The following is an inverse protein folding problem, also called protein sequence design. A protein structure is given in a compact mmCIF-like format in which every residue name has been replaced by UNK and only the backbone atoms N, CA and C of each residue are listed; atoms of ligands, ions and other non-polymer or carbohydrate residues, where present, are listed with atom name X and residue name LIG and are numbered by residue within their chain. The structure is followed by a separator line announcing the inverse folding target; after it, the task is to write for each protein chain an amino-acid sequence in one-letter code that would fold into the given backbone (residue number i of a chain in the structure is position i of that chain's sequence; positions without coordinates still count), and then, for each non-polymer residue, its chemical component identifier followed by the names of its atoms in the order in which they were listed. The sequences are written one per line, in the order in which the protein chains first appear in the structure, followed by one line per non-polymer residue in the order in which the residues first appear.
data_IF_048074303047
#
_entry.id   IF_048074303047
#
_cell.length_a   1.000
_cell.length_b   1.000
_cell.length_c   1.000
_cell.angle_alpha   90.00
_cell.angle_beta   90.00
_cell.angle_gamma   90.00
#
_symmetry.space_group_name_H-M   'P 1'
#
loop_
_entity.id
_entity.type
_entity.pdbx_description
1 polymer ?
#
# COMPACT_ATOMS: atom_id res chain seq x y z
N UNK A 1 -26.16 2.47 9.96
CA UNK A 1 -25.00 1.83 10.03
C UNK A 1 -24.00 2.42 10.88
N UNK A 2 -23.52 1.90 12.24
CA UNK A 2 -23.10 3.03 12.94
C UNK A 2 -21.47 2.54 12.61
N UNK A 3 -20.73 3.03 12.05
CA UNK A 3 -19.13 3.21 11.95
C UNK A 3 -18.25 3.88 13.10
N UNK A 4 -17.67 3.28 13.89
CA UNK A 4 -16.58 3.25 14.82
C UNK A 4 -15.30 4.18 14.12
N UNK A 5 -14.56 5.41 14.64
CA UNK A 5 -13.45 6.31 13.79
C UNK A 5 -13.24 6.56 15.35
N UNK A 6 -11.84 6.41 15.28
CA UNK A 6 -10.83 6.46 16.89
C UNK A 6 -9.37 6.94 15.91
N UNK A 7 -8.89 8.18 16.54
CA UNK A 7 -7.93 8.62 16.44
C UNK A 7 -6.85 8.61 17.73
N UNK A 8 -5.63 7.99 17.26
CA UNK A 8 -4.38 7.81 17.90
C UNK A 8 -3.29 8.87 17.48
N UNK A 9 -2.66 9.69 18.50
CA UNK A 9 -2.13 10.84 18.34
C UNK A 9 -0.56 10.35 19.06
N UNK A 10 0.82 10.17 18.48
CA UNK A 10 1.72 9.48 18.66
C UNK A 10 2.26 10.40 20.06
N UNK A 11 1.73 11.59 20.26
CA UNK A 11 1.98 12.49 21.26
C UNK A 11 1.35 12.16 22.94
N UNK A 12 0.05 11.26 22.47
CA UNK A 12 -0.87 10.78 23.84
C UNK A 12 0.09 9.37 24.01
N UNK A 13 0.41 8.65 23.38
CA UNK A 13 1.21 7.44 23.77
C UNK A 13 2.79 7.52 24.02
N UNK A 14 3.37 8.61 23.88
CA UNK A 14 4.74 8.45 23.66
C UNK A 14 5.64 8.37 23.11
N UNK A 15 4.72 7.76 21.65
CA UNK A 15 6.26 7.61 20.28
C UNK A 15 5.04 6.89 19.44
N UNK A 16 5.48 6.33 18.00
CA UNK A 16 5.22 6.00 16.87
C UNK A 16 5.02 4.83 17.38
N UNK A 17 5.33 4.35 17.88
CA UNK A 17 5.34 2.43 18.12
C UNK A 17 4.21 2.21 18.55
N UNK A 18 4.19 2.86 20.39
CA UNK A 18 3.24 2.77 21.47
C UNK A 18 2.01 3.27 20.66
N UNK A 19 1.91 4.60 19.85
CA UNK A 19 0.11 4.57 19.06
C UNK A 19 -0.03 3.36 18.20
N UNK A 20 0.65 3.38 17.34
CA UNK A 20 0.59 2.09 16.46
C UNK A 20 0.15 0.99 17.02
N UNK A 21 1.18 -0.12 18.34
CA UNK A 21 0.38 -0.47 19.06
C UNK A 21 -0.95 -0.88 19.53
N UNK A 22 -1.28 0.42 20.10
CA UNK A 22 -2.44 0.68 20.65
C UNK A 22 -4.02 0.80 19.79
N UNK A 23 -3.22 1.28 18.45
CA UNK A 23 -4.41 1.15 17.52
C UNK A 23 -4.56 -0.60 17.13
N UNK A 24 -3.66 -1.19 17.08
CA UNK A 24 -3.88 -2.33 16.50
C UNK A 24 -4.52 -3.46 17.79
N UNK A 25 -4.38 -3.55 18.81
CA UNK A 25 -4.60 -3.86 19.98
C UNK A 25 -6.27 -3.19 19.88
N UNK A 26 -6.56 -2.46 19.31
CA UNK A 26 -8.18 -1.59 19.62
C UNK A 26 -9.06 -2.51 18.48
N UNK A 27 -8.36 -2.59 17.19
CA UNK A 27 -8.30 -3.46 16.06
C UNK A 27 -9.14 -4.54 16.31
N UNK A 28 -7.98 -5.15 16.84
CA UNK A 28 -7.92 -6.83 17.29
C UNK A 28 -9.20 -6.78 18.31
N UNK A 29 -9.33 -6.27 19.20
CA UNK A 29 -10.82 -6.17 20.23
C UNK A 29 -12.24 -5.68 19.10
N UNK A 30 -11.80 -4.86 18.68
CA UNK A 30 -13.37 -4.73 17.76
C UNK A 30 -13.29 -5.84 16.12
N UNK A 31 -12.21 -6.64 16.00
CA UNK A 31 -12.46 -7.58 15.32
C UNK A 31 -13.03 -8.87 15.63
N UNK A 32 -12.76 -8.79 16.98
CA UNK A 32 -13.13 -10.11 17.61
C UNK A 32 -14.39 -9.49 18.09
N UNK A 33 -15.48 -8.66 18.35
CA UNK A 33 -16.72 -8.24 18.16
C UNK A 33 -17.09 -8.36 16.90
N UNK A 34 -16.40 -8.65 15.86
CA UNK A 34 -17.46 -8.87 14.56
C UNK A 34 -17.11 -7.82 13.58
N UNK A 35 -16.78 -7.06 13.93
CA UNK A 35 -16.62 -5.50 12.96
C UNK A 35 -15.12 -5.85 12.40
N UNK A 36 -15.54 -5.03 11.03
CA UNK A 36 -14.45 -5.34 10.07
C UNK A 36 -13.39 -3.57 10.23
N UNK A 37 -12.19 -3.82 10.36
CA UNK A 37 -11.60 -2.66 11.02
C UNK A 37 -10.82 -2.36 9.88
N UNK A 38 -10.25 -1.04 9.75
CA UNK A 38 -9.40 -0.49 8.50
C UNK A 38 -8.73 0.34 9.23
N UNK A 39 -7.16 0.02 9.34
CA UNK A 39 -6.38 1.11 10.28
C UNK A 39 -5.66 1.80 8.84
N UNK A 40 -5.43 3.03 9.14
CA UNK A 40 -4.37 4.34 8.41
C UNK A 40 -3.68 4.74 9.03
N UNK A 41 -2.39 5.07 8.97
CA UNK A 41 -1.34 5.78 9.07
C UNK A 41 -1.11 7.06 8.59
N UNK A 42 -1.12 8.20 9.06
CA UNK A 42 -1.32 9.55 8.59
C UNK A 42 -0.36 10.17 9.12
N UNK A 43 0.25 10.69 8.02
CA UNK A 43 1.37 11.30 8.90
C UNK A 43 2.02 13.21 9.25
N UNK A 44 0.55 13.35 9.34
CA UNK A 44 0.69 14.98 9.15
C UNK A 44 -0.56 15.65 9.92
N UNK A 45 -0.17 15.83 11.58
CA UNK A 45 -0.80 16.78 12.05
C UNK A 45 0.09 17.61 12.93
N UNK A 46 0.21 18.84 12.03
CA UNK A 46 1.81 19.90 13.08
C UNK A 46 3.06 19.13 13.60
N UNK A 47 3.49 18.23 12.90
CA UNK A 47 4.62 17.11 12.94
C UNK A 47 4.98 15.62 13.33
N UNK A 48 3.03 15.69 13.95
CA UNK A 48 2.79 14.13 14.61
C UNK A 48 2.29 13.49 13.93
N UNK A 49 2.51 12.45 13.93
CA UNK A 49 1.84 10.95 13.19
C UNK A 49 0.04 11.01 14.41
N UNK A 50 -0.08 10.01 13.40
CA UNK A 50 -1.68 10.24 13.65
C UNK A 50 -1.87 8.91 12.87
N UNK A 51 -2.40 7.78 14.10
CA UNK A 51 -2.91 6.61 13.20
C UNK A 51 -4.47 6.76 13.55
N UNK A 52 -5.23 5.96 12.21
CA UNK A 52 -6.87 5.87 12.53
C UNK A 52 -7.34 4.88 12.39
N UNK A 53 -8.37 4.58 13.21
CA UNK A 53 -8.85 3.23 12.90
C UNK A 53 -10.47 3.17 12.62
N UNK A 54 -10.70 2.74 11.45
CA UNK A 54 -12.34 2.77 11.14
C UNK A 54 -12.98 1.47 11.76
N UNK A 55 -13.86 0.89 11.96
CA UNK A 55 -14.54 -0.29 12.05
C UNK A 55 -15.78 -0.06 11.78
N UNK A 56 -16.40 -0.75 11.16
CA UNK A 56 -18.05 -0.85 10.71
C UNK A 56 -18.27 -2.34 10.58
N UNK A 57 -19.41 -2.71 11.33
CA UNK A 57 -20.15 -3.98 11.04
C UNK A 57 -20.31 -4.06 9.64
N UNK A 58 -19.94 -5.69 9.39
CA UNK A 58 -19.86 -6.64 8.32
C UNK A 58 -20.99 -6.28 7.23
N UNK A 59 -21.30 -4.69 6.67
CA UNK A 59 -22.60 -5.44 5.66
C UNK A 59 -22.67 -6.29 4.98
N UNK A 60 -23.44 -7.06 4.75
CA UNK A 60 -23.58 -7.76 3.62
C UNK A 60 -23.30 -6.60 2.14
N UNK A 61 -21.98 -7.07 1.68
CA UNK A 61 -21.45 -6.48 0.00
C UNK A 61 -22.75 -6.36 -0.59
N UNK A 62 -23.70 -5.20 -0.70
CA UNK A 62 -24.12 -5.09 -1.82
C UNK A 62 -22.40 -4.33 -3.04
N UNK A 63 -22.30 -5.59 -3.62
CA UNK A 63 -21.14 -4.77 -5.02
C UNK A 63 -21.35 -3.55 -5.39
N UNK A 64 -21.15 -2.08 -4.92
CA UNK A 64 -21.59 -0.94 -6.13
C UNK A 64 -19.75 -0.94 -6.56
N UNK A 65 -19.54 -0.95 -8.04
CA UNK A 65 -18.66 -1.17 -8.10
C UNK A 65 -17.78 0.79 -8.27
N UNK A 66 -16.90 0.61 -7.78
CA UNK A 66 -15.84 1.82 -7.48
C UNK A 66 -15.11 2.56 -8.97
N UNK A 67 -15.74 3.08 -9.55
CA UNK A 67 -15.09 3.78 -10.60
C UNK A 67 -14.14 4.43 -10.31
N UNK A 68 -12.81 3.58 -10.79
CA UNK A 68 -10.99 4.15 -11.28
C UNK A 68 -10.51 5.38 -10.36
N UNK A 69 -9.36 4.35 -9.91
CA UNK A 69 -8.27 4.68 -10.53
C UNK A 69 -6.80 4.11 -9.45
N UNK A 70 -6.39 3.29 -10.51
CA UNK A 70 -4.72 2.98 -10.29
C UNK A 70 -4.37 1.77 -9.65
N UNK A 71 -4.88 0.75 -9.77
CA UNK A 71 -4.13 -0.40 -9.07
C UNK A 71 -2.96 -0.50 -9.81
N UNK A 72 -1.47 0.07 -10.07
CA UNK A 72 -0.54 -0.61 -11.38
C UNK A 72 -0.34 -2.16 -10.28
N UNK A 73 -0.75 -3.14 -11.00
CA UNK A 73 -0.18 -4.49 -10.25
C UNK A 73 0.96 -4.91 -9.66
N UNK A 74 1.07 -5.02 -9.45
CA UNK A 74 2.77 -6.16 -8.76
C UNK A 74 2.89 -7.16 -9.43
N UNK A 75 3.85 -6.95 -10.34
CA UNK A 75 4.39 -8.31 -11.26
C UNK A 75 5.50 -8.72 -10.45
N UNK A 76 5.80 -9.57 -9.53
CA UNK A 76 6.77 -10.20 -9.10
C UNK A 76 7.10 -11.86 -10.05
N UNK A 77 8.14 -12.08 -10.26
CA UNK A 77 8.53 -13.31 -10.35
C UNK A 77 8.27 -13.45 -12.04
N UNK A 78 9.44 -13.69 -12.74
CA UNK A 78 10.99 -14.44 -12.89
C UNK A 78 10.90 -15.42 -13.80
N UNK A 79 11.16 -15.51 -15.21
CA UNK A 79 11.58 -16.41 -15.75
C UNK A 79 12.51 -16.50 -17.02
N UNK A 80 13.82 -16.37 -17.20
CA UNK A 80 14.73 -15.31 -18.69
C UNK A 80 15.34 -17.12 -19.01
N UNK A 81 14.55 -18.00 -20.23
CA UNK A 81 15.68 -18.39 -20.96
C UNK A 81 15.54 -18.10 -22.37
N UNK A 82 16.62 -17.69 -22.95
CA UNK A 82 17.06 -18.24 -24.36
C UNK A 82 16.76 -17.92 -25.42
N UNK A 83 16.92 -17.29 -26.42
CA UNK A 83 17.65 -16.59 -27.68
C UNK A 83 17.05 -17.32 -29.04
N UNK A 84 16.73 -15.92 -29.79
CA UNK A 84 16.34 -16.62 -31.07
C UNK A 84 16.68 -15.36 -32.20
N UNK A 85 17.78 -15.38 -32.75
CA UNK A 85 18.29 -14.33 -34.00
C UNK A 85 17.33 -14.50 -35.11
N UNK A 86 17.18 -14.59 -36.48
CA UNK A 86 18.31 -13.14 -36.90
C UNK A 86 17.74 -12.63 -37.75
N UNK A 87 18.12 -11.54 -38.94
CA UNK A 87 19.41 -11.69 -39.61
C UNK A 87 20.10 -10.28 -40.04
N UNK A 88 21.27 -10.46 -40.12
CA UNK A 88 22.36 -9.61 -40.80
C UNK A 88 21.73 -8.33 -41.41
N UNK A 89 22.12 -7.07 -41.53
CA UNK A 89 22.18 -6.11 -42.54
C UNK A 89 23.55 -5.98 -42.55
N UNK A 90 24.27 -6.06 -43.81
CA UNK A 90 25.66 -5.69 -43.99
C UNK A 90 26.37 -4.09 -44.32
N UNK A 91 26.97 -3.68 -43.69
CA UNK A 91 28.17 -2.81 -43.83
C UNK A 91 28.10 -2.00 -44.64
N UNK A 92 28.75 -0.07 -44.62
CA UNK A 92 30.15 -0.63 -44.76
C UNK A 92 30.74 -0.07 -43.98
N UNK A 93 32.10 -0.28 -43.55
CA UNK A 93 32.95 0.08 -42.53
C UNK A 93 33.89 1.47 -43.11
N UNK A 94 34.49 2.09 -42.10
CA UNK A 94 35.45 3.85 -42.76
C UNK A 94 35.16 4.63 -41.87
N UNK A 95 36.18 5.57 -40.56
CA UNK A 95 37.59 5.20 -40.72
C UNK A 95 38.10 5.90 -38.76
N UNK A 96 39.59 5.14 -39.05
CA UNK A 96 40.03 6.03 -37.52
C UNK A 96 40.35 6.66 -37.87
N UNK A 97 40.09 8.14 -36.82
CA UNK A 97 41.20 8.95 -36.59
C UNK A 97 41.95 9.37 -34.88
N UNK A 98 42.75 8.86 -34.65
CA UNK A 98 42.96 9.33 -33.03
C UNK A 98 43.56 10.82 -33.08
N UNK A 99 43.36 11.87 -32.12
CA UNK A 99 44.04 12.51 -31.77
C UNK A 99 44.03 12.67 -30.14
#
# INVERSE_FOLDING_TARGET
MSAIQEVFLEIEWGGEAEARQARDQRAAQLQEQGLVCSCENLYNVYGYRVFTLEATEATPIEVSPVPGRDAKQISLRGDRPISSRPPRESRPVRKFERR
#
